data_IF_574126311462
#
_entry.id   IF_574126311462
#
_cell.length_a   1.000
_cell.length_b   1.000
_cell.length_c   1.000
_cell.angle_alpha   90.00
_cell.angle_beta   90.00
_cell.angle_gamma   90.00
#
_symmetry.space_group_name_H-M   'P 1'
#
loop_
_entity.id
_entity.type
_entity.pdbx_description
1 polymer ?
#
# COMPACT_ATOMS: atom_id res chain seq x y z
N UNK A 1 25.54 -4.90 -23.54
CA UNK A 1 26.33 -3.92 -22.62
C UNK A 1 25.50 -2.20 -23.47
N UNK A 2 25.64 -2.21 -24.47
CA UNK A 2 24.82 -1.22 -25.41
C UNK A 2 23.12 -1.17 -25.25
N UNK A 3 22.70 -1.96 -25.13
CA UNK A 3 21.45 -2.14 -24.63
C UNK A 3 21.18 -1.60 -23.22
N UNK A 4 21.93 -2.43 -22.28
CA UNK A 4 21.42 -1.71 -21.20
C UNK A 4 22.02 -0.52 -20.62
N UNK A 5 22.71 0.16 -21.44
CA UNK A 5 23.14 1.84 -21.56
C UNK A 5 22.23 2.39 -21.94
N UNK A 6 21.20 2.01 -22.90
CA UNK A 6 20.33 2.44 -23.47
C UNK A 6 19.26 2.90 -22.67
N UNK A 7 18.68 1.48 -22.06
CA UNK A 7 17.35 1.31 -21.06
C UNK A 7 17.88 2.49 -19.87
N UNK A 8 18.78 2.35 -18.93
CA UNK A 8 19.44 3.19 -18.48
C UNK A 8 19.39 4.56 -18.63
N UNK A 9 19.53 5.26 -19.99
CA UNK A 9 19.24 6.24 -20.39
C UNK A 9 18.49 6.65 -20.23
N UNK A 10 17.01 5.90 -20.92
CA UNK A 10 15.71 6.38 -20.77
C UNK A 10 15.44 6.28 -19.78
N UNK A 11 15.33 5.44 -18.98
CA UNK A 11 15.01 5.69 -17.38
C UNK A 11 15.10 6.96 -16.26
N UNK A 12 16.54 7.72 -16.80
CA UNK A 12 16.83 8.81 -16.36
C UNK A 12 16.25 10.06 -17.24
N UNK A 13 16.30 9.86 -18.48
CA UNK A 13 15.54 10.78 -18.61
C UNK A 13 14.32 10.91 -18.61
N UNK A 14 13.45 9.67 -18.26
CA UNK A 14 12.16 10.17 -17.46
C UNK A 14 11.54 10.28 -16.50
N UNK A 15 13.06 10.23 -15.74
CA UNK A 15 13.18 10.52 -14.09
C UNK A 15 12.84 12.06 -13.89
N UNK A 16 13.36 12.82 -14.62
CA UNK A 16 13.34 14.57 -14.34
C UNK A 16 11.74 14.88 -14.90
N UNK A 17 10.96 14.64 -16.00
CA UNK A 17 9.65 14.78 -15.53
C UNK A 17 8.63 14.24 -14.66
N UNK A 18 9.13 13.08 -15.06
CA UNK A 18 8.39 12.27 -13.69
C UNK A 18 8.30 13.06 -12.00
N UNK A 19 9.82 13.27 -11.62
CA UNK A 19 9.61 14.19 -10.73
C UNK A 19 8.99 15.51 -10.54
N UNK A 20 9.04 16.31 -11.50
CA UNK A 20 8.12 17.32 -11.90
C UNK A 20 6.78 17.35 -11.76
N UNK A 21 6.04 16.42 -12.39
CA UNK A 21 4.79 15.80 -12.07
C UNK A 21 4.48 15.88 -10.45
N UNK A 22 5.46 15.05 -9.53
CA UNK A 22 5.26 14.33 -8.39
C UNK A 22 5.31 15.99 -7.21
N UNK A 23 5.68 17.15 -7.76
CA UNK A 23 6.43 17.81 -7.33
C UNK A 23 4.88 18.93 -7.02
N UNK A 24 4.15 19.18 -8.57
CA UNK A 24 3.14 19.57 -8.93
C UNK A 24 2.00 19.46 -8.27
N UNK A 25 1.63 17.88 -8.35
CA UNK A 25 1.06 17.56 -7.30
C UNK A 25 0.54 17.61 -5.85
N UNK A 26 2.20 17.32 -5.35
CA UNK A 26 2.27 17.49 -3.88
C UNK A 26 1.69 18.65 -3.45
N UNK A 27 1.38 20.06 -3.54
CA UNK A 27 0.62 20.86 -3.07
C UNK A 27 -0.59 20.63 -3.25
N UNK A 28 -1.16 20.20 -4.33
CA UNK A 28 -2.46 19.50 -4.15
C UNK A 28 -3.29 18.74 -3.68
N UNK A 29 -2.32 17.71 -3.31
CA UNK A 29 -2.72 16.55 -2.58
C UNK A 29 -2.49 17.45 -1.25
N UNK A 30 -1.49 17.65 -0.80
CA UNK A 30 -1.82 18.27 0.85
C UNK A 30 -3.46 19.35 0.70
N UNK A 31 -3.43 19.90 0.02
CA UNK A 31 -4.81 20.77 -0.21
C UNK A 31 -6.47 19.98 0.20
N UNK A 32 -6.47 18.23 0.11
CA UNK A 32 -7.03 17.36 -0.14
C UNK A 32 -7.65 17.40 1.55
N UNK A 33 -8.78 18.06 2.45
CA UNK A 33 -9.08 17.16 3.61
C UNK A 33 -8.94 15.80 3.51
N UNK A 34 -8.57 15.44 4.80
CA UNK A 34 -8.57 13.88 4.77
C UNK A 34 -8.75 13.44 6.19
N UNK A 35 -9.48 12.98 6.94
CA UNK A 35 -9.71 12.61 8.21
C UNK A 35 -10.54 11.09 7.76
N UNK A 36 -10.00 9.91 8.99
CA UNK A 36 -10.80 8.37 8.78
C UNK A 36 -9.96 7.63 8.00
N UNK A 37 -10.41 6.18 7.89
CA UNK A 37 -9.84 4.98 7.32
C UNK A 37 -10.71 5.02 5.86
N UNK A 38 -9.76 4.54 5.13
CA UNK A 38 -9.62 4.14 3.59
C UNK A 38 -10.04 2.75 3.43
N UNK A 39 -11.58 2.81 3.20
CA UNK A 39 -11.99 1.60 2.93
C UNK A 39 -12.04 1.34 1.79
N UNK A 40 -12.18 2.36 0.72
CA UNK A 40 -11.66 1.93 -0.65
C UNK A 40 -10.65 2.63 -1.73
N UNK A 41 -9.90 2.82 -2.39
CA UNK A 41 -9.45 3.69 -2.84
C UNK A 41 -9.73 4.45 -3.77
N UNK A 42 -11.05 3.51 -4.23
CA UNK A 42 -11.95 4.17 -5.39
C UNK A 42 -12.96 5.43 -5.04
N UNK A 43 -12.61 5.30 -3.32
CA UNK A 43 -14.03 6.66 -2.90
C UNK A 43 -13.46 7.86 -2.18
N UNK A 44 -14.00 8.91 -2.95
CA UNK A 44 -13.56 10.28 -2.57
C UNK A 44 -13.15 10.42 -0.51
N UNK A 45 -12.09 11.74 -0.60
CA UNK A 45 -11.51 12.03 -1.01
C UNK A 45 -10.48 11.58 -1.84
N UNK A 46 -9.91 10.17 -1.34
CA UNK A 46 -8.66 9.81 -1.38
C UNK A 46 -8.24 9.79 -2.93
N UNK A 47 -9.73 9.46 -3.90
CA UNK A 47 -9.44 9.17 -4.90
C UNK A 47 -9.25 9.71 -6.16
N UNK A 48 -9.50 11.67 -5.53
CA UNK A 48 -8.63 12.55 -5.97
C UNK A 48 -7.52 13.16 -6.33
N UNK A 49 -6.88 12.26 -5.08
CA UNK A 49 -5.09 12.49 -4.75
C UNK A 49 -4.98 11.80 -6.45
N UNK A 50 -3.48 11.91 -6.61
CA UNK A 50 -2.21 11.92 -7.72
C UNK A 50 -0.95 11.27 -7.10
N UNK A 51 -0.72 9.90 -7.68
CA UNK A 51 0.57 9.14 -7.52
C UNK A 51 0.83 9.04 -8.28
N UNK A 52 2.75 9.40 -8.06
CA UNK A 52 2.91 9.59 -9.78
C UNK A 52 2.19 10.26 -11.06
N UNK A 53 2.56 9.49 -12.29
CA UNK A 53 1.76 9.49 -13.71
C UNK A 53 -0.10 9.50 -13.21
N UNK A 54 -0.55 8.77 -12.31
CA UNK A 54 -2.04 8.58 -12.68
C UNK A 54 -2.87 9.14 -11.19
N UNK A 55 -3.94 8.57 -11.15
CA UNK A 55 -4.71 8.94 -9.86
C UNK A 55 -4.95 7.72 -8.41
N UNK A 56 -4.67 8.13 -7.57
CA UNK A 56 -4.74 7.32 -6.43
C UNK A 56 -6.02 6.39 -6.65
N UNK A 57 -7.15 6.08 -7.22
CA UNK A 57 -7.99 5.44 -7.54
C UNK A 57 -7.54 3.98 -8.30
N UNK A 58 -6.61 4.33 -8.69
CA UNK A 58 -5.58 3.34 -10.49
C UNK A 58 -4.94 2.49 -9.26
N UNK A 59 -3.67 3.52 -8.78
CA UNK A 59 -2.19 2.73 -8.16
C UNK A 59 -1.99 3.15 -6.84
N UNK A 60 -3.32 2.89 -6.11
CA UNK A 60 -2.71 4.05 -4.73
C UNK A 60 -2.99 2.90 -3.77
N UNK A 61 -3.09 1.28 -4.05
CA UNK A 61 -3.89 0.48 -2.92
C UNK A 61 -2.97 0.16 -1.97
N UNK A 62 -1.64 0.82 -2.06
CA UNK A 62 0.18 0.22 -1.06
C UNK A 62 -0.14 1.70 -0.24
N UNK A 63 -0.47 2.71 -0.40
CA UNK A 63 -0.71 4.15 -0.09
C UNK A 63 -1.96 4.17 1.03
N UNK A 64 -2.94 3.45 0.51
CA UNK A 64 -4.52 3.05 1.10
C UNK A 64 -3.88 2.47 2.66
N UNK A 65 -3.63 0.99 2.34
CA UNK A 65 -3.25 0.33 3.00
C UNK A 65 -1.79 0.71 4.50
N UNK A 66 -1.08 1.43 3.93
CA UNK A 66 -0.18 2.05 5.31
C UNK A 66 -1.04 3.19 5.42
N UNK A 67 -1.97 4.35 5.06
CA UNK A 67 -2.58 5.07 5.98
C UNK A 67 -3.20 4.02 7.00
N UNK A 68 -4.36 3.16 6.73
CA UNK A 68 -4.89 2.72 7.60
C UNK A 68 -4.28 1.70 8.61
N UNK A 69 -2.62 0.74 8.71
CA UNK A 69 -1.83 0.58 9.24
C UNK A 69 -1.70 0.84 10.17
N UNK A 70 -1.06 2.65 9.42
CA UNK A 70 -0.57 3.72 10.27
C UNK A 70 -1.72 4.26 11.65
N UNK A 71 -2.94 4.26 10.94
CA UNK A 71 -4.22 4.79 11.98
C UNK A 71 -4.46 3.38 13.07
N UNK A 72 -4.55 2.50 12.90
CA UNK A 72 -4.76 1.86 13.60
C UNK A 72 -3.27 1.15 14.89
N UNK A 73 -2.11 1.78 14.22
CA UNK A 73 -0.92 1.81 15.34
C UNK A 73 -1.08 3.54 16.17
N UNK A 74 -2.35 3.88 15.82
CA UNK A 74 -2.67 5.28 16.61
C UNK A 74 -1.40 6.31 15.74
N UNK A 75 -1.11 6.13 14.66
CA UNK A 75 -0.38 7.34 14.14
C UNK A 75 -1.18 7.86 13.09
N UNK A 76 -1.61 8.86 12.97
CA UNK A 76 -2.48 10.00 12.21
C UNK A 76 -1.72 10.60 11.00
N UNK A 77 -2.08 10.05 9.87
CA UNK A 77 -0.95 10.48 8.59
C UNK A 77 -2.02 10.82 7.53
N UNK A 78 -1.26 11.91 7.26
CA UNK A 78 -1.64 12.29 5.73
C UNK A 78 -1.72 11.15 4.28
N UNK A 79 -2.33 11.25 3.46
CA UNK A 79 -2.37 10.38 2.15
C UNK A 79 -0.99 11.02 1.23
N UNK A 80 -1.45 12.26 1.43
CA UNK A 80 -0.22 13.07 0.36
C UNK A 80 1.22 12.43 1.14
N UNK A 81 1.44 12.67 2.30
CA UNK A 81 2.95 12.39 2.57
C UNK A 81 3.36 11.16 2.19
N UNK A 82 2.80 9.77 2.86
CA UNK A 82 3.27 8.41 1.99
C UNK A 82 3.28 8.48 0.66
N UNK A 83 2.28 9.29 -0.45
CA UNK A 83 2.71 9.21 -1.53
C UNK A 83 3.88 9.75 -2.10
N UNK A 84 4.23 10.97 -1.55
CA UNK A 84 5.43 11.74 -1.95
C UNK A 84 6.34 10.81 -1.23
N UNK A 85 6.77 10.38 -0.53
CA UNK A 85 7.03 8.91 0.42
C UNK A 85 7.85 8.15 -0.84
N UNK A 86 6.37 7.59 -1.03
CA UNK A 86 7.06 6.63 -1.96
C UNK A 86 7.30 6.81 -3.47
N UNK A 87 6.34 7.62 -4.25
CA UNK A 87 7.45 8.34 -5.27
C UNK A 87 8.71 8.84 -5.44
N UNK A 88 9.34 8.52 -3.95
CA UNK A 88 10.44 8.88 -4.52
C UNK A 88 11.20 7.21 -4.29
N UNK A 89 10.65 6.46 -3.90
CA UNK A 89 11.45 5.09 -3.89
C UNK A 89 10.62 3.94 -3.62
N UNK A 90 9.14 3.95 -4.16
CA UNK A 90 8.41 2.87 -3.97
C UNK A 90 7.28 2.60 -5.33
N UNK A 91 7.85 3.87 -5.92
CA UNK A 91 6.51 3.65 -6.80
C UNK A 91 7.13 2.94 -8.72
N UNK A 92 6.74 1.38 -8.82
CA UNK A 92 7.23 0.81 -9.55
C UNK A 92 6.69 1.82 -10.99
N UNK A 93 7.76 1.01 -11.99
CA UNK A 93 7.51 2.06 -13.47
C UNK A 93 6.92 3.57 -13.17
N UNK A 94 7.16 4.45 -12.23
CA UNK A 94 6.59 6.05 -11.97
C UNK A 94 4.68 5.76 -11.43
N UNK A 95 4.71 4.55 -11.23
CA UNK A 95 3.75 4.53 -10.67
C UNK A 95 2.26 3.86 -11.66
N UNK A 96 3.03 3.21 -12.62
CA UNK A 96 2.11 2.39 -13.86
C UNK A 96 1.80 1.20 -12.51
N UNK A 97 2.64 0.69 -12.17
CA UNK A 97 2.22 -0.76 -11.31
C UNK A 97 2.33 -0.11 -9.89
N UNK A 98 2.01 0.87 -9.36
CA UNK A 98 1.33 1.39 -8.25
C UNK A 98 2.99 1.17 -6.97
N UNK A 99 2.51 0.44 -5.98
CA UNK A 99 3.58 0.48 -4.91
C UNK A 99 4.60 -0.72 -4.88
N UNK A 100 5.37 -1.22 -4.29
CA UNK A 100 6.80 -2.04 -4.23
C UNK A 100 5.95 -2.53 -3.20
N UNK A 101 6.05 -3.86 -2.70
CA UNK A 101 6.15 -4.18 -1.37
C UNK A 101 6.75 -4.06 -0.20
N UNK A 102 8.07 -3.85 -0.67
CA UNK A 102 9.20 -3.02 0.12
C UNK A 102 9.46 -1.83 0.45
N UNK A 103 8.71 -1.06 -0.34
CA UNK A 103 8.66 0.65 0.10
C UNK A 103 7.77 0.57 1.49
N UNK A 104 6.70 -0.27 1.59
CA UNK A 104 5.87 -0.37 3.26
C UNK A 104 6.04 -1.10 3.69
N UNK A 105 7.35 -2.09 3.62
CA UNK A 105 7.94 -2.71 4.80
C UNK A 105 9.21 -1.19 5.08
N UNK A 106 9.88 -0.71 4.04
CA UNK A 106 10.84 0.80 4.35
C UNK A 106 9.89 1.41 5.05
N UNK A 107 8.87 1.91 4.78
CA UNK A 107 7.98 3.28 5.98
C UNK A 107 7.91 2.77 7.19
N UNK A 108 7.64 1.91 7.46
CA UNK A 108 7.32 1.48 9.12
C UNK A 108 8.59 1.31 9.96
N UNK A 109 9.61 0.96 8.70
CA UNK A 109 10.98 0.95 9.41
C UNK A 109 11.61 1.67 10.11
N UNK A 110 11.49 3.07 8.75
CA UNK A 110 11.50 4.78 9.00
C UNK A 110 11.26 5.38 9.89
N UNK A 111 9.79 4.85 10.64
CA UNK A 111 8.89 5.27 11.84
C UNK A 111 9.17 4.52 12.85
N UNK A 112 10.24 3.77 12.80
CA UNK A 112 11.13 3.00 14.26
C UNK A 112 9.75 1.89 14.31
N UNK A 113 8.83 1.62 13.87
CA UNK A 113 8.50 0.05 14.02
C UNK A 113 9.18 -1.22 13.55
N UNK A 114 9.05 -2.44 14.51
CA UNK A 114 9.72 -4.12 14.03
C UNK A 114 8.68 -4.19 12.73
N UNK A 115 9.11 -4.62 11.94
CA UNK A 115 8.25 -5.14 10.76
C UNK A 115 8.99 -6.29 9.94
N UNK A 116 8.00 -7.74 10.17
CA UNK A 116 8.42 -9.07 9.62
C UNK A 116 7.55 -8.96 8.18
N UNK A 117 8.04 -10.02 7.45
CA UNK A 117 7.44 -10.11 5.90
C UNK A 117 7.54 -11.45 6.29
N UNK A 118 6.32 -12.46 5.80
CA UNK A 118 6.08 -13.67 6.03
C UNK A 118 5.37 -13.75 4.20
N UNK A 119 6.08 -14.92 3.81
CA UNK A 119 5.76 -15.51 2.29
C UNK A 119 5.38 -17.04 2.40
N UNK A 120 5.34 -17.54 3.37
CA UNK A 120 4.75 -18.71 3.40
C UNK A 120 3.28 -18.51 4.06
N UNK A 121 2.25 -19.39 3.03
CA UNK A 121 0.80 -18.98 3.22
C UNK A 121 0.69 -19.83 4.86
N UNK A 122 0.60 -20.74 4.76
CA UNK A 122 0.78 -21.64 6.29
C UNK A 122 0.80 -20.82 7.52
N UNK A 123 2.15 -19.71 7.01
CA UNK A 123 2.64 -18.78 8.50
C UNK A 123 1.63 -17.95 8.75
N UNK A 124 0.69 -17.22 7.38
CA UNK A 124 0.20 -16.26 7.25
C UNK A 124 -0.41 -15.75 8.10
N UNK A 125 -1.80 -16.88 8.53
CA UNK A 125 -2.94 -16.18 9.45
C UNK A 125 -2.00 -16.16 11.04
N UNK A 126 -1.67 -17.13 11.47
CA UNK A 126 -0.81 -16.85 13.00
C UNK A 126 0.08 -15.56 13.37
N UNK A 127 0.66 -15.37 12.16
CA UNK A 127 1.22 -14.18 12.05
C UNK A 127 0.79 -12.81 12.16
N UNK A 128 -0.39 -12.77 11.14
CA UNK A 128 -1.17 -11.78 11.49
C UNK A 128 -1.76 -11.87 12.29
N UNK A 129 -2.56 -12.80 13.27
CA UNK A 129 -2.67 -12.73 14.83
C UNK A 129 -2.15 -12.21 15.79
N UNK A 130 -0.79 -12.77 15.45
CA UNK A 130 -0.06 -12.37 16.55
C UNK A 130 0.70 -10.76 16.55
N UNK A 131 0.10 -10.14 15.66
CA UNK A 131 0.15 -8.44 15.15
C UNK A 131 -0.60 -7.56 15.41
N UNK A 132 -0.51 -6.60 15.91
CA UNK A 132 -1.52 -5.40 16.24
C UNK A 132 -2.08 -4.69 14.57
N UNK A 133 -1.27 -4.82 13.61
CA UNK A 133 -1.82 -4.67 12.47
C UNK A 133 -1.08 -5.39 11.32
N UNK A 134 -1.03 -5.85 9.81
CA UNK A 134 -0.85 -6.70 9.52
C UNK A 134 -1.02 -5.51 7.84
N UNK A 135 -0.37 -5.19 6.88
CA UNK A 135 -0.08 -5.16 5.27
C UNK A 135 -0.30 -6.11 4.45
N UNK A 136 -1.10 -6.72 3.91
CA UNK A 136 -1.00 -8.02 3.09
C UNK A 136 -1.43 -7.78 1.75
N UNK A 137 0.03 -8.00 0.77
CA UNK A 137 -0.28 -7.74 -0.55
C UNK A 137 -0.72 -9.56 -1.45
N UNK A 138 -1.18 -9.06 -2.42
CA UNK A 138 -1.47 -10.22 -3.34
C UNK A 138 -1.78 -10.39 -4.69
N UNK A 139 -1.19 -11.17 -5.12
CA UNK A 139 -1.71 -11.20 -6.65
C UNK A 139 -2.88 -11.59 -7.10
N UNK A 140 -3.25 -11.20 -8.29
CA UNK A 140 -4.87 -11.89 -8.74
C UNK A 140 -4.86 -11.78 -10.32
N UNK A 141 -5.55 -12.34 -10.89
CA UNK A 141 -5.76 -13.00 -12.23
C UNK A 141 -5.99 -11.33 -12.85
N UNK A 142 -6.08 -9.77 -12.08
CA UNK A 142 -6.17 -8.94 -12.81
C UNK A 142 -5.26 -8.26 -12.19
N UNK A 143 -4.35 -8.56 -11.70
CA UNK A 143 -2.77 -7.08 -11.12
C UNK A 143 -2.64 -8.00 -9.58
N UNK A 144 -1.88 -6.91 -8.91
CA UNK A 144 -1.74 -6.88 -7.41
C UNK A 144 -2.47 -5.80 -6.42
N UNK A 145 -2.77 -6.50 -5.09
CA UNK A 145 -3.64 -5.78 -4.55
C UNK A 145 -2.89 -5.52 -2.96
N UNK A 146 -3.17 -4.70 -2.37
CA UNK A 146 -3.07 -4.05 -1.14
C UNK A 146 -3.96 -3.97 -0.04
N UNK A 147 -4.19 -4.57 1.00
CA UNK A 147 -5.25 -4.50 2.15
C UNK A 147 -4.98 -4.54 3.57
N UNK A 148 -5.19 -3.95 4.53
CA UNK A 148 -5.14 -3.78 5.85
C UNK A 148 -5.76 -4.70 6.71
N UNK A 149 -5.27 -5.55 7.28
CA UNK A 149 -5.28 -6.10 8.17
C UNK A 149 -5.12 -6.22 10.14
N UNK A 150 -6.42 -6.04 10.12
CA UNK A 150 -6.46 -5.99 11.85
C UNK A 150 -7.18 -7.02 12.39
N UNK A 151 -6.22 -7.48 13.29
CA UNK A 151 -6.73 -8.74 14.01
C UNK A 151 -8.05 -8.74 15.00
N UNK A 152 -9.06 -9.56 14.98
CA UNK A 152 -10.28 -10.02 15.98
C UNK A 152 -9.78 -11.23 16.46
N UNK A 153 -11.17 -11.30 17.27
CA UNK A 153 -11.17 -12.74 18.19
C UNK A 153 -11.83 -13.69 16.79
N UNK A 154 -12.77 -13.71 16.80
CA UNK A 154 -13.07 -14.26 14.93
C UNK A 154 -12.49 -13.72 13.39
N UNK A 155 -11.10 -13.37 13.06
CA UNK A 155 -10.79 -13.30 12.21
C UNK A 155 -10.26 -12.41 11.81
N UNK A 156 -10.31 -11.40 11.28
CA UNK A 156 -9.94 -10.23 10.55
C UNK A 156 -11.10 -9.19 10.09
N UNK A 157 -10.68 -7.53 10.49
CA UNK A 157 -10.63 -6.94 10.12
C UNK A 157 -10.21 -6.24 8.81
N UNK A 158 -10.59 -5.53 7.32
CA UNK A 158 -9.79 -5.61 6.34
C UNK A 158 -10.18 -4.49 5.57
N UNK A 159 -9.55 -3.52 5.63
CA UNK A 159 -9.80 -2.27 5.00
C UNK A 159 -9.36 -2.38 3.56
N UNK A 160 -9.61 -1.55 2.71
CA UNK A 160 -9.08 -1.43 1.39
C UNK A 160 -9.35 -2.59 0.71
N UNK A 161 -10.72 -3.45 0.84
CA UNK A 161 -11.10 -5.01 0.51
C UNK A 161 -11.93 -5.14 -0.27
N UNK A 162 -12.61 -3.62 -0.81
CA UNK A 162 -13.72 -3.89 -1.84
C UNK A 162 -15.31 -3.42 -1.56
N UNK A 163 -15.35 -3.27 -0.47
CA UNK A 163 -16.34 -2.37 0.34
C UNK A 163 -16.09 -0.64 0.11
N UNK A 164 -17.13 0.38 -0.02
CA UNK A 164 -16.87 1.56 -0.34
C UNK A 164 -17.22 2.56 1.44
N UNK A 165 -18.34 1.83 2.34
CA UNK A 165 -18.41 2.41 3.57
C UNK A 165 -18.23 1.78 4.52
N UNK A 166 -17.10 0.80 4.72
CA UNK A 166 -16.60 -0.28 5.77
C UNK A 166 -15.47 -0.88 5.96
N UNK A 167 -15.38 -1.46 6.48
CA UNK A 167 -14.21 -2.62 6.83
C UNK A 167 -15.38 -3.95 5.85
N UNK A 168 -14.29 -5.09 5.50
CA UNK A 168 -14.86 -6.19 5.24
C UNK A 168 -14.51 -7.15 6.13
N UNK A 169 -15.20 -7.84 6.89
CA UNK A 169 -14.88 -9.08 7.73
C UNK A 169 -14.40 -10.45 7.16
N UNK A 170 -13.06 -10.42 7.46
CA UNK A 170 -12.50 -11.84 6.85
C UNK A 170 -12.48 -13.18 7.60
N UNK A 171 -13.34 -13.88 7.99
CA UNK A 171 -13.34 -15.02 9.17
C UNK A 171 -11.74 -15.95 8.94
N UNK A 172 -11.14 -16.19 7.92
CA UNK A 172 -9.99 -17.04 7.57
C UNK A 172 -9.53 -16.77 6.75
N UNK A 173 -7.93 -16.05 7.12
CA UNK A 173 -6.73 -15.55 6.29
C UNK A 173 -6.70 -16.42 5.12
N UNK A 174 -6.15 -17.65 5.40
CA UNK A 174 -6.24 -18.88 4.45
C UNK A 174 -7.00 -19.11 3.80
N UNK A 175 -8.15 -19.19 3.97
CA UNK A 175 -9.40 -19.35 2.98
C UNK A 175 -9.49 -18.32 1.94
N UNK A 176 -9.48 -17.06 2.44
CA UNK A 176 -9.64 -15.30 1.62
C UNK A 176 -8.42 -15.40 0.41
N UNK A 177 -6.71 -16.23 1.20
CA UNK A 177 -5.91 -16.52 -0.34
C UNK A 177 -6.06 -17.89 -0.68
N UNK A 178 -6.65 -18.70 -0.33
CA UNK A 178 -6.80 -20.04 -1.26
C UNK A 178 -7.84 -19.84 -2.54
N UNK A 179 -8.69 -18.66 -2.27
CA UNK A 179 -10.09 -18.31 -3.07
C UNK A 179 -9.74 -17.04 -3.98
N UNK A 180 -8.44 -16.22 -3.54
CA UNK A 180 -8.43 -15.19 -4.72
C UNK A 180 -6.81 -14.54 -4.48
N UNK A 181 -5.70 -15.10 -4.61
CA UNK A 181 -4.90 -14.90 -4.36
C UNK A 181 -3.49 -15.95 -5.02
N UNK A 182 -3.32 -15.59 -6.09
CA UNK A 182 -2.08 -16.56 -7.05
C UNK A 182 -1.07 -16.56 -6.20
N UNK A 183 -0.55 -15.28 -5.76
CA UNK A 183 0.85 -14.85 -4.75
C UNK A 183 0.66 -14.25 -3.82
N UNK A 184 0.91 -14.35 -2.71
CA UNK A 184 0.77 -13.57 -0.97
C UNK A 184 2.02 -13.20 -0.73
N UNK A 185 2.24 -11.55 -0.08
CA UNK A 185 3.15 -11.20 1.10
C UNK A 185 2.35 -10.67 2.20
N UNK A 186 2.55 -11.34 3.25
CA UNK A 186 2.23 -10.70 4.48
C UNK A 186 3.25 -9.46 5.16
N UNK A 187 2.92 -8.37 5.53
CA UNK A 187 3.81 -7.76 6.37
C UNK A 187 3.34 -7.65 7.75
N UNK A 188 3.65 -8.08 8.58
CA UNK A 188 3.38 -7.45 10.02
C UNK A 188 3.92 -6.33 10.75
N UNK A 189 3.38 -5.91 11.27
CA UNK A 189 3.76 -4.42 12.06
C UNK A 189 3.56 -3.80 13.41
N UNK A 190 4.87 -4.19 14.47
CA UNK A 190 4.86 -4.52 16.10
C UNK A 190 5.37 -3.05 16.22
N UNK A 191 5.34 -2.61 17.13
CA UNK A 191 5.24 -1.22 18.18
C UNK A 191 6.81 -1.74 18.46
N UNK A 192 8.08 -1.04 18.87
CA UNK A 192 9.69 -1.15 18.91
C UNK A 192 9.51 -1.84 20.52
#
# INVERSE_FOLDING_TARGET
MIVLLSVVGVLLLLSVPYRIVCRRHRKRNRAVDFDGFLFSQNAPPFSTLRYGYFPASYNGCGVAATVNASRILGRAVHPADIISDFERFGAVLFGLFGTASFAVTHYFRKKGFRVRTTLKRAEMEKAAKAAPVSVLWYAHKRGGHFITLEPREEGFLAYNAGRRSGPVQIPSLEEFLKQRALFARLITIHDS
#
